data_IF_836109422573
#
_entry.id   IF_836109422573
#
_cell.length_a   1.000
_cell.length_b   1.000
_cell.length_c   1.000
_cell.angle_alpha   90.00
_cell.angle_beta   90.00
_cell.angle_gamma   90.00
#
_symmetry.space_group_name_H-M   'P 1'
#
loop_
_entity.id
_entity.type
_entity.pdbx_description
1 polymer ?
#
# COMPACT_ATOMS: atom_id res chain seq x y z
N UNK A 1 -59.92 -27.93 18.70
CA UNK A 1 -58.56 -26.85 18.30
C UNK A 1 -57.49 -27.71 17.95
N UNK A 2 -56.96 -27.99 16.87
CA UNK A 2 -55.73 -28.99 16.33
C UNK A 2 -55.00 -27.78 16.25
N UNK A 3 -53.59 -28.37 17.00
CA UNK A 3 -52.48 -27.52 17.26
C UNK A 3 -51.53 -27.78 16.14
N UNK A 4 -51.22 -26.84 15.33
CA UNK A 4 -50.08 -26.74 14.10
C UNK A 4 -48.56 -27.23 14.95
N UNK A 5 -47.78 -28.04 14.42
CA UNK A 5 -46.63 -27.88 14.46
C UNK A 5 -45.76 -27.15 13.48
N UNK A 6 -45.16 -26.16 14.07
CA UNK A 6 -43.86 -25.14 13.81
C UNK A 6 -43.35 -25.55 13.02
N UNK A 7 -43.25 -25.58 12.04
CA UNK A 7 -41.66 -26.09 11.33
C UNK A 7 -40.31 -25.41 11.88
N UNK A 8 -39.89 -26.12 12.46
CA UNK A 8 -38.29 -25.55 12.85
C UNK A 8 -37.35 -26.45 12.32
N UNK A 9 -37.48 -25.71 11.15
CA UNK A 9 -36.08 -26.14 10.01
C UNK A 9 -35.06 -25.85 9.23
N UNK A 10 -35.68 -24.15 8.70
CA UNK A 10 -34.79 -23.32 8.37
C UNK A 10 -33.76 -22.27 8.59
N UNK A 11 -33.42 -22.02 9.98
CA UNK A 11 -33.25 -21.04 10.33
C UNK A 11 -31.69 -20.75 10.95
N UNK A 12 -31.39 -22.43 11.11
CA UNK A 12 -29.98 -22.34 11.52
C UNK A 12 -28.85 -22.34 10.04
N UNK A 13 -28.94 -22.97 9.55
CA UNK A 13 -28.30 -22.93 8.67
C UNK A 13 -27.70 -21.48 7.62
N UNK A 14 -29.01 -20.78 7.52
CA UNK A 14 -29.18 -19.13 7.16
C UNK A 14 -28.50 -18.39 7.90
N UNK A 15 -28.42 -18.59 9.18
CA UNK A 15 -28.18 -17.57 10.67
C UNK A 15 -26.39 -18.01 10.16
N UNK A 16 -25.96 -18.99 10.53
CA UNK A 16 -24.48 -19.20 10.16
C UNK A 16 -23.87 -18.43 8.99
N UNK A 17 -24.67 -18.66 7.80
CA UNK A 17 -24.21 -18.47 6.17
C UNK A 17 -23.78 -16.89 6.63
N UNK A 18 -24.97 -16.39 7.42
CA UNK A 18 -25.28 -14.62 7.56
C UNK A 18 -24.26 -14.40 8.43
N UNK A 19 -23.76 -15.21 9.40
CA UNK A 19 -22.34 -14.88 10.61
C UNK A 19 -21.55 -14.40 10.49
N UNK A 20 -21.12 -15.76 8.72
CA UNK A 20 -19.68 -16.08 8.37
C UNK A 20 -19.63 -14.55 7.51
N UNK A 21 -20.37 -14.19 6.66
CA UNK A 21 -20.48 -13.24 5.40
C UNK A 21 -20.73 -11.61 6.24
N UNK A 22 -21.31 -11.66 7.55
CA UNK A 22 -20.92 -10.43 8.33
C UNK A 22 -19.89 -10.53 8.98
N UNK A 23 -18.93 -11.47 9.05
CA UNK A 23 -17.90 -11.56 10.00
C UNK A 23 -16.49 -10.85 8.44
N UNK A 24 -17.19 -11.96 7.81
CA UNK A 24 -15.74 -11.58 6.67
C UNK A 24 -15.65 -10.06 5.93
N UNK A 25 -17.38 -9.33 5.56
CA UNK A 25 -17.12 -7.63 5.39
C UNK A 25 -16.94 -7.14 7.10
N UNK A 26 -17.17 -7.26 8.41
CA UNK A 26 -16.35 -7.07 9.29
C UNK A 26 -14.98 -6.76 9.23
N UNK A 27 -14.59 -7.92 8.77
CA UNK A 27 -13.11 -8.16 8.28
C UNK A 27 -12.49 -7.48 7.62
N UNK A 28 -13.00 -6.66 6.57
CA UNK A 28 -13.14 -6.14 5.76
C UNK A 28 -13.35 -4.80 5.97
N UNK A 29 -13.86 -4.20 6.55
CA UNK A 29 -14.22 -3.16 6.70
C UNK A 29 -13.45 -2.34 8.65
N UNK A 30 -12.84 -3.47 8.78
CA UNK A 30 -12.13 -2.83 9.96
C UNK A 30 -13.00 -3.12 11.04
N UNK A 31 -13.73 -3.78 11.01
CA UNK A 31 -14.72 -4.21 12.42
C UNK A 31 -16.36 -4.15 12.51
N UNK A 32 -16.33 -3.10 10.90
CA UNK A 32 -17.85 -2.71 11.05
C UNK A 32 -19.30 -3.54 10.94
N UNK A 33 -19.85 -3.67 11.01
CA UNK A 33 -21.31 -4.22 10.77
C UNK A 33 -21.90 -3.77 9.27
N UNK A 34 -22.40 -4.01 8.54
CA UNK A 34 -22.80 -3.86 7.11
C UNK A 34 -23.83 -3.09 7.11
N UNK A 35 -24.63 -2.95 8.13
CA UNK A 35 -25.47 -1.45 8.40
C UNK A 35 -24.90 -0.39 8.46
N UNK A 36 -23.84 -0.27 9.59
CA UNK A 36 -22.81 0.89 9.57
C UNK A 36 -22.02 1.11 8.28
N UNK A 37 -21.21 0.44 7.57
CA UNK A 37 -20.89 0.39 6.06
C UNK A 37 -21.98 0.68 5.24
N UNK A 38 -22.95 0.62 4.81
CA UNK A 38 -23.76 0.67 3.81
C UNK A 38 -24.74 2.34 4.38
N UNK A 39 -25.32 2.26 5.80
CA UNK A 39 -25.35 3.63 6.25
C UNK A 39 -24.49 4.58 6.03
N UNK A 40 -23.09 4.13 6.10
CA UNK A 40 -22.47 5.38 6.19
C UNK A 40 -22.09 5.97 4.47
N UNK A 41 -22.19 5.17 3.33
CA UNK A 41 -22.49 5.34 1.99
C UNK A 41 -23.63 6.11 1.66
N UNK A 42 -24.90 5.77 2.65
CA UNK A 42 -26.09 6.11 2.09
C UNK A 42 -26.23 7.87 2.26
N UNK A 43 -25.68 7.77 3.71
CA UNK A 43 -25.61 9.43 4.49
C UNK A 43 -25.00 10.06 3.63
N UNK A 44 -23.40 9.75 3.32
CA UNK A 44 -22.66 10.42 2.22
C UNK A 44 -23.10 10.56 0.37
N UNK A 45 -23.55 9.66 -0.10
CA UNK A 45 -24.37 9.66 -1.15
C UNK A 45 -25.55 10.52 -1.00
N UNK A 46 -26.53 10.54 -0.35
CA UNK A 46 -27.78 11.36 -0.36
C UNK A 46 -27.36 12.67 0.30
N UNK A 47 -26.27 13.06 0.98
CA UNK A 47 -25.97 14.45 1.30
C UNK A 47 -25.40 15.22 0.21
N UNK A 48 -24.32 14.09 -0.61
CA UNK A 48 -24.07 14.77 -2.04
C UNK A 48 -25.30 15.29 -2.75
N UNK A 49 -26.17 14.15 -3.26
CA UNK A 49 -26.86 14.37 -3.92
C UNK A 49 -28.13 15.76 -3.77
N UNK A 50 -28.08 16.10 -2.62
CA UNK A 50 -28.92 17.64 -2.59
C UNK A 50 -28.46 18.57 -2.20
N UNK A 51 -26.56 18.97 -2.03
CA UNK A 51 -25.45 19.54 -2.26
C UNK A 51 -25.24 20.04 -3.61
N UNK A 52 -26.06 21.18 -4.41
CA UNK A 52 -25.67 21.45 -5.64
C UNK A 52 -24.66 22.20 -5.77
N UNK A 53 -24.04 23.43 -4.58
CA UNK A 53 -23.04 23.50 -5.02
C UNK A 53 -21.43 22.50 -4.93
N UNK A 54 -21.85 21.90 -3.72
CA UNK A 54 -20.82 20.76 -4.09
C UNK A 54 -20.95 19.78 -5.22
N UNK A 55 -21.84 19.38 -5.71
CA UNK A 55 -22.02 18.69 -7.38
C UNK A 55 -21.20 19.74 -8.48
N UNK A 56 -21.78 21.19 -8.39
CA UNK A 56 -20.65 22.39 -9.01
C UNK A 56 -19.25 21.96 -9.25
N UNK A 57 -18.60 22.23 -7.89
CA UNK A 57 -17.46 22.08 -7.35
C UNK A 57 -16.43 20.82 -8.10
N UNK A 58 -17.04 19.94 -8.19
CA UNK A 58 -16.60 18.19 -8.71
C UNK A 58 -16.32 18.13 -9.84
N UNK A 59 -17.86 18.52 -10.61
CA UNK A 59 -17.99 18.96 -11.70
C UNK A 59 -16.31 19.63 -12.61
N UNK A 60 -16.44 20.56 -11.74
CA UNK A 60 -15.72 21.63 -12.03
C UNK A 60 -14.26 20.87 -11.82
N UNK A 61 -13.94 20.03 -11.29
CA UNK A 61 -12.67 19.31 -10.90
C UNK A 61 -12.47 18.16 -11.68
N UNK A 62 -13.97 17.74 -12.47
CA UNK A 62 -13.84 16.24 -13.43
C UNK A 62 -13.34 17.05 -14.35
N UNK A 63 -14.26 18.34 -14.83
CA UNK A 63 -13.33 18.58 -16.49
C UNK A 63 -12.07 18.79 -16.19
N UNK A 64 -11.56 19.51 -15.35
CA UNK A 64 -10.22 20.02 -15.16
C UNK A 64 -9.01 18.78 -15.42
N UNK A 65 -9.21 18.32 -14.42
CA UNK A 65 -8.41 16.62 -14.65
C UNK A 65 -8.80 15.91 -16.11
N UNK A 66 -9.99 15.87 -16.71
CA UNK A 66 -10.11 15.23 -18.00
C UNK A 66 -9.51 16.00 -18.92
N UNK A 67 -9.31 17.31 -18.85
CA UNK A 67 -8.86 17.89 -19.79
C UNK A 67 -7.12 17.76 -19.95
N UNK A 68 -6.71 17.73 -18.54
CA UNK A 68 -5.58 17.81 -18.22
C UNK A 68 -4.58 16.35 -18.85
N UNK A 69 -5.63 15.19 -18.50
CA UNK A 69 -5.04 13.94 -18.88
C UNK A 69 -5.57 13.77 -20.28
N UNK A 70 -6.41 14.38 -20.73
CA UNK A 70 -6.46 14.71 -22.49
C UNK A 70 -5.17 15.60 -22.97
N UNK A 71 -4.95 16.32 -22.40
CA UNK A 71 -3.62 16.98 -23.09
C UNK A 71 -2.05 15.99 -22.84
N UNK A 72 -2.23 15.33 -21.49
CA UNK A 72 -1.32 14.52 -21.48
C UNK A 72 -1.25 13.52 -22.17
N UNK A 73 -2.28 13.02 -23.01
CA UNK A 73 -2.23 11.79 -23.37
C UNK A 73 -2.04 12.18 -25.06
N UNK A 74 -2.39 13.66 -25.38
CA UNK A 74 -1.87 14.17 -26.86
C UNK A 74 -0.53 14.61 -27.01
N UNK A 75 0.52 14.62 -25.50
CA UNK A 75 1.65 15.26 -25.62
C UNK A 75 2.38 13.44 -25.65
N UNK A 76 1.82 12.23 -24.77
CA UNK A 76 2.09 10.98 -24.70
C UNK A 76 2.23 10.25 -26.53
N UNK A 77 1.09 10.60 -26.87
CA UNK A 77 1.19 9.93 -28.33
C UNK A 77 1.85 10.93 -29.72
N UNK A 78 2.57 12.34 -29.10
CA UNK A 78 3.34 12.77 -30.35
C UNK A 78 4.73 12.06 -29.74
N UNK A 79 5.60 11.17 -28.85
CA UNK A 79 6.10 10.87 -28.71
C UNK A 79 6.83 11.69 -27.15
N UNK A 80 6.37 13.04 -26.77
CA UNK A 80 6.54 13.25 -25.55
C UNK A 80 6.91 12.37 -24.26
N UNK A 81 7.38 12.42 -23.90
CA UNK A 81 7.81 11.68 -21.95
C UNK A 81 7.05 12.60 -20.67
N UNK A 82 6.22 12.99 -20.84
CA UNK A 82 5.29 13.49 -19.63
C UNK A 82 5.15 12.66 -18.21
N UNK A 83 5.70 12.94 -17.27
CA UNK A 83 5.99 12.52 -16.05
C UNK A 83 4.42 12.91 -15.43
N UNK A 84 3.81 11.40 -14.79
CA UNK A 84 2.72 11.47 -13.96
C UNK A 84 3.37 12.37 -12.44
N UNK A 85 2.37 13.06 -12.43
CA UNK A 85 2.16 13.81 -11.43
C UNK A 85 1.50 14.50 -10.46
N UNK A 86 1.69 15.18 -9.06
CA UNK A 86 0.07 15.87 -8.36
C UNK A 86 -0.29 15.12 -7.18
N UNK A 87 0.20 13.37 -6.67
CA UNK A 87 -0.31 13.12 -5.80
C UNK A 87 0.59 11.88 -4.85
N UNK A 88 0.26 11.58 -3.76
CA UNK A 88 0.62 10.66 -2.98
C UNK A 88 0.61 9.29 -3.77
N UNK A 89 0.12 9.13 -4.72
CA UNK A 89 0.12 7.81 -5.51
C UNK A 89 1.05 7.76 -6.72
N UNK A 90 1.18 9.10 -7.16
CA UNK A 90 2.55 9.01 -7.92
C UNK A 90 4.20 8.50 -7.66
N UNK A 91 3.98 8.05 -6.21
CA UNK A 91 5.30 7.30 -5.57
C UNK A 91 6.07 6.09 -6.32
N UNK A 92 4.20 5.84 -6.65
CA UNK A 92 3.98 4.40 -7.26
C UNK A 92 4.59 4.46 -8.61
N UNK A 93 4.42 5.08 -9.48
CA UNK A 93 5.12 5.35 -10.59
C UNK A 93 6.84 6.00 -10.78
N UNK A 94 7.20 6.03 -10.04
CA UNK A 94 8.71 6.72 -10.09
C UNK A 94 9.22 5.84 -10.62
N UNK A 95 9.34 4.44 -10.85
CA UNK A 95 9.98 3.84 -12.03
C UNK A 95 9.81 4.70 -12.93
N UNK A 96 11.29 4.44 -14.05
CA UNK A 96 11.42 4.67 -15.66
C UNK A 96 10.78 5.01 -16.61
N UNK A 97 10.05 2.97 -16.30
CA UNK A 97 9.52 2.61 -16.93
C UNK A 97 7.99 3.06 -17.11
N UNK A 98 7.54 3.49 -16.22
CA UNK A 98 6.27 4.61 -15.98
C UNK A 98 6.19 5.70 -16.74
N UNK A 99 7.36 6.01 -17.43
CA UNK A 99 7.39 7.61 -18.30
C UNK A 99 7.30 7.26 -19.56
N UNK A 100 7.47 6.17 -20.01
CA UNK A 100 6.83 5.42 -21.89
C UNK A 100 5.31 5.38 -21.50
N UNK A 101 4.94 5.37 -23.20
CA UNK A 101 3.79 5.01 -23.87
C UNK A 101 3.74 3.70 -23.76
N UNK A 102 2.51 2.93 -23.31
CA UNK A 102 1.33 3.30 -22.65
C UNK A 102 0.95 3.40 -21.49
N UNK A 103 2.22 3.09 -20.67
CA UNK A 103 2.38 3.22 -18.89
C UNK A 103 2.22 4.52 -18.27
N UNK A 104 2.99 5.43 -19.54
CA UNK A 104 2.32 6.81 -18.46
C UNK A 104 1.13 7.51 -18.61
N UNK A 105 0.23 6.94 -19.97
CA UNK A 105 -1.28 7.90 -19.72
C UNK A 105 -1.83 6.59 -18.65
N UNK A 106 -1.38 5.15 -18.80
CA UNK A 106 -2.11 4.60 -17.52
C UNK A 106 -1.84 5.13 -15.92
N UNK A 107 -0.60 5.38 -15.58
CA UNK A 107 -0.45 6.38 -14.10
C UNK A 107 -1.04 7.44 -13.96
N UNK A 108 -0.98 8.35 -14.83
CA UNK A 108 -1.27 9.26 -15.29
C UNK A 108 -3.31 9.55 -14.62
N UNK A 109 -4.25 8.81 -15.49
CA UNK A 109 -5.14 8.63 -15.55
C UNK A 109 -5.38 7.67 -14.38
N UNK A 110 -4.96 6.98 -13.50
CA UNK A 110 -5.37 6.53 -11.68
C UNK A 110 -4.92 7.37 -11.10
N UNK A 111 -3.69 8.14 -11.43
CA UNK A 111 -4.03 9.07 -10.34
C UNK A 111 -4.79 10.38 -10.37
N UNK A 112 -5.68 10.43 -11.45
CA UNK A 112 -6.18 11.70 -12.06
C UNK A 112 -7.94 11.21 -11.26
N UNK A 113 -8.05 10.00 -11.38
CA UNK A 113 -9.13 9.73 -11.15
C UNK A 113 -9.50 9.46 -9.70
N UNK A 114 -8.17 8.83 -8.91
CA UNK A 114 -7.52 8.82 -7.91
C UNK A 114 -7.95 10.10 -6.52
N UNK A 115 -7.16 11.30 -7.23
CA UNK A 115 -7.57 12.15 -6.56
C UNK A 115 -8.63 12.64 -7.03
N UNK A 116 -9.63 12.27 -7.52
CA UNK A 116 -11.00 13.23 -7.71
C UNK A 116 -12.02 12.52 -6.88
N UNK A 117 -11.58 10.93 -6.98
CA UNK A 117 -12.28 10.13 -6.23
C UNK A 117 -12.30 10.14 -4.60
N UNK A 118 -10.92 10.76 -4.20
CA UNK A 118 -10.76 10.63 -2.75
C UNK A 118 -11.29 12.38 -2.81
N UNK A 119 -11.57 13.36 -3.50
CA UNK A 119 -12.22 14.58 -3.30
C UNK A 119 -13.93 14.74 -3.06
N UNK A 120 -14.05 13.71 -4.15
CA UNK A 120 -15.75 13.23 -3.87
C UNK A 120 -15.86 13.36 -2.63
N UNK A 121 -15.64 12.18 -1.88
CA UNK A 121 -16.15 12.05 -0.52
C UNK A 121 -15.45 12.46 0.56
N UNK A 122 -15.12 13.72 0.40
CA UNK A 122 -14.11 14.43 1.23
C UNK A 122 -15.19 15.73 1.68
N UNK A 123 -15.62 16.29 2.75
CA UNK A 123 -16.14 17.48 2.84
C UNK A 123 -17.72 18.14 2.29
N UNK A 124 -18.20 16.65 2.45
CA UNK A 124 -19.35 16.60 1.96
C UNK A 124 -20.23 17.29 2.84
N UNK A 125 -21.01 18.48 2.18
CA UNK A 125 -22.22 18.98 3.43
C UNK A 125 -23.25 18.37 4.20
N UNK A 126 -22.99 18.47 5.34
CA UNK A 126 -24.02 18.01 5.99
C UNK A 126 -23.91 16.30 6.66
N UNK A 127 -22.73 15.82 5.59
CA UNK A 127 -22.85 14.51 6.12
C UNK A 127 -21.90 14.04 7.59
N UNK A 128 -22.14 13.21 8.07
CA UNK A 128 -21.80 12.78 9.24
C UNK A 128 -20.09 12.83 9.01
N UNK A 129 -19.52 13.15 10.02
CA UNK A 129 -17.70 12.70 10.03
C UNK A 129 -17.32 11.39 9.93
N UNK A 130 -17.93 10.62 10.44
CA UNK A 130 -18.21 8.99 11.03
C UNK A 130 -18.54 8.60 9.39
N UNK A 131 -19.11 9.22 8.57
CA UNK A 131 -19.88 8.42 7.60
C UNK A 131 -19.17 8.71 6.84
N UNK A 132 -18.16 9.90 6.45
CA UNK A 132 -16.94 10.39 5.65
C UNK A 132 -16.35 9.58 5.87
N UNK A 133 -15.43 9.62 7.16
CA UNK A 133 -14.26 8.77 7.65
C UNK A 133 -14.25 7.08 6.86
N UNK A 134 -15.30 6.63 6.90
CA UNK A 134 -15.89 5.16 6.51
C UNK A 134 -15.48 4.64 5.18
N UNK A 135 -16.36 5.99 4.36
CA UNK A 135 -16.45 5.69 2.68
C UNK A 135 -15.16 6.69 2.48
N UNK A 136 -14.09 7.54 2.98
CA UNK A 136 -12.88 7.86 2.64
C UNK A 136 -12.49 6.54 2.55
N UNK A 137 -12.11 6.00 4.05
CA UNK A 137 -11.12 4.78 3.84
C UNK A 137 -11.25 3.63 3.00
N UNK A 138 -12.77 3.87 2.81
CA UNK A 138 -13.36 2.61 2.04
C UNK A 138 -12.64 2.83 0.04
N UNK A 139 -12.95 4.21 -0.11
CA UNK A 139 -12.72 4.40 -1.41
C UNK A 139 -11.31 4.53 -1.70
N UNK A 140 -10.28 4.84 -0.54
CA UNK A 140 -8.62 4.36 -0.55
C UNK A 140 -8.11 3.63 -0.41
N UNK A 141 -9.04 2.07 0.26
CA UNK A 141 -8.60 0.56 -0.08
C UNK A 141 -9.28 -0.06 -1.63
N UNK A 142 -10.26 0.83 -1.84
CA UNK A 142 -10.93 0.63 -3.44
C UNK A 142 -9.77 0.67 -4.39
N UNK A 143 -9.42 1.98 -4.18
CA UNK A 143 -8.30 2.31 -5.57
C UNK A 143 -6.87 1.85 -5.10
N UNK A 144 -6.81 1.01 -3.83
CA UNK A 144 -4.78 0.26 -3.60
C UNK A 144 -5.72 -0.47 -4.55
N UNK A 145 -6.66 -1.23 -4.69
CA UNK A 145 -7.17 -2.95 -5.34
C UNK A 145 -6.58 -2.71 -6.58
N UNK A 146 -7.77 -1.59 -7.33
CA UNK A 146 -7.52 -1.20 -8.74
C UNK A 146 -6.34 -0.16 -9.57
N UNK A 147 -5.24 -0.14 -9.10
CA UNK A 147 -4.12 0.13 -9.19
C UNK A 147 -3.49 -0.51 -10.30
N UNK A 148 -2.49 -0.23 -11.33
CA UNK A 148 -2.03 -0.72 -12.54
C UNK A 148 -0.72 -1.35 -12.32
N UNK A 149 -0.05 -0.93 -11.13
CA UNK A 149 0.70 -1.71 -10.41
C UNK A 149 0.88 -2.99 -10.17
N UNK A 150 -0.63 -2.98 -9.22
CA UNK A 150 -0.63 -4.82 -9.17
C UNK A 150 -0.99 -5.84 -10.08
N UNK A 151 -1.29 -5.51 -11.27
CA UNK A 151 -1.19 -6.55 -12.63
C UNK A 151 -0.50 -6.16 -13.70
N UNK A 152 0.23 -7.49 -13.86
CA UNK A 152 1.11 -8.05 -14.69
C UNK A 152 1.12 -7.05 -16.26
N UNK A 153 0.03 -7.66 -16.51
CA UNK A 153 -0.42 -6.78 -18.07
C UNK A 153 -0.30 -5.18 -18.30
N UNK A 154 0.32 -4.35 -17.04
CA UNK A 154 -0.18 -3.05 -16.88
C UNK A 154 0.73 -2.64 -16.00
N UNK A 155 1.37 -3.62 -15.30
CA UNK A 155 2.97 -3.16 -14.48
C UNK A 155 4.10 -3.20 -15.24
N UNK A 156 4.86 -1.76 -16.39
CA UNK A 156 6.08 -2.14 -17.09
C UNK A 156 7.16 -2.56 -16.55
N UNK A 157 7.39 -2.67 -15.03
CA UNK A 157 8.48 -3.00 -14.32
C UNK A 157 8.61 -5.23 -13.84
N UNK A 158 6.83 -5.04 -13.87
CA UNK A 158 6.64 -6.75 -13.68
C UNK A 158 6.74 -7.60 -14.97
N UNK A 159 6.62 -6.81 -16.04
CA UNK A 159 6.67 -7.26 -17.65
C UNK A 159 7.83 -7.22 -17.85
N UNK A 160 8.65 -6.28 -17.42
CA UNK A 160 10.49 -6.53 -17.64
C UNK A 160 11.01 -7.51 -17.10
N UNK A 161 10.71 -7.92 -15.74
CA UNK A 161 11.19 -8.77 -14.75
C UNK A 161 10.94 -9.82 -15.20
N UNK A 162 10.15 -10.14 -15.58
CA UNK A 162 9.37 -11.35 -16.09
C UNK A 162 9.95 -12.41 -17.59
N UNK A 163 10.17 -10.98 -18.35
CA UNK A 163 11.50 -11.54 -19.56
C UNK A 163 12.62 -11.16 -18.99
N UNK A 164 12.73 -10.43 -18.55
CA UNK A 164 14.42 -10.81 -17.95
C UNK A 164 14.77 -12.16 -17.24
N UNK A 165 13.96 -12.70 -16.60
CA UNK A 165 13.97 -14.15 -15.68
C UNK A 165 13.25 -14.89 -16.27
N UNK A 166 12.92 -14.82 -17.44
CA UNK A 166 11.75 -16.36 -18.16
C UNK A 166 10.77 -16.44 -17.53
N UNK A 167 9.87 -15.72 -16.88
CA UNK A 167 8.95 -16.37 -16.04
C UNK A 167 9.42 -16.40 -14.36
N UNK A 168 10.38 -16.75 -14.53
CA UNK A 168 10.88 -17.34 -12.69
C UNK A 168 10.22 -16.56 -11.76
N UNK A 169 9.92 -15.35 -11.58
CA UNK A 169 9.30 -14.62 -10.36
C UNK A 169 8.09 -14.88 -10.60
N UNK A 170 7.43 -15.45 -11.82
CA UNK A 170 5.81 -15.50 -11.57
C UNK A 170 5.87 -17.17 -10.36
N UNK A 171 6.82 -18.01 -11.28
CA UNK A 171 6.70 -19.36 -10.16
C UNK A 171 7.01 -18.61 -8.55
N UNK A 172 8.11 -18.30 -8.16
CA UNK A 172 8.44 -17.97 -7.29
C UNK A 172 7.08 -17.33 -7.02
N UNK A 173 6.45 -16.15 -7.03
CA UNK A 173 4.79 -16.08 -6.08
C UNK A 173 4.34 -16.97 -6.52
N UNK A 174 3.70 -17.79 -6.97
CA UNK A 174 3.02 -18.98 -6.77
C UNK A 174 3.68 -19.63 -5.65
N UNK A 175 4.67 -19.91 -5.50
CA UNK A 175 4.89 -20.69 -4.35
C UNK A 175 5.05 -19.92 -3.22
N UNK A 176 5.16 -18.71 -3.14
CA UNK A 176 4.67 -17.67 -2.01
C UNK A 176 3.32 -17.98 -1.73
N UNK A 177 2.52 -17.77 -2.40
CA UNK A 177 0.76 -17.69 -2.50
C UNK A 177 0.72 -19.24 -1.84
N UNK A 178 1.31 -19.98 -2.51
CA UNK A 178 0.89 -21.33 -1.68
C UNK A 178 1.07 -21.69 -0.56
N UNK A 179 2.29 -21.23 0.09
CA UNK A 179 3.01 -21.22 1.40
C UNK A 179 1.70 -20.48 2.35
N UNK A 180 1.30 -19.29 1.77
CA UNK A 180 0.57 -18.30 2.47
C UNK A 180 -0.98 -18.72 2.68
N UNK A 181 -1.71 -18.98 2.01
CA UNK A 181 -2.71 -19.96 1.87
C UNK A 181 -2.30 -21.42 2.74
N UNK A 182 -1.78 -22.44 2.95
CA UNK A 182 -1.53 -23.03 3.40
C UNK A 182 -1.18 -22.93 5.10
N UNK A 183 -0.73 -21.80 4.97
CA UNK A 183 -0.47 -21.39 6.81
C UNK A 183 -1.37 -20.58 7.22
N UNK A 184 -2.72 -20.13 6.34
CA UNK A 184 -3.71 -19.82 6.64
C UNK A 184 -5.01 -20.31 6.92
N UNK A 185 -4.47 -21.83 6.50
CA UNK A 185 -5.29 -22.62 6.63
C UNK A 185 -5.28 -23.30 7.66
N UNK A 186 -3.76 -23.32 8.10
CA UNK A 186 -2.95 -23.85 9.62
C UNK A 186 -3.04 -22.92 10.85
N UNK A 187 -3.79 -21.81 10.77
CA UNK A 187 -3.93 -20.71 11.81
C UNK A 187 -2.78 -20.15 12.08
N UNK A 188 -1.73 -20.67 11.31
CA UNK A 188 -0.34 -19.95 10.99
C UNK A 188 -0.03 -18.27 10.95
N UNK A 189 -0.13 -17.22 11.10
CA UNK A 189 0.27 -16.20 10.44
C UNK A 189 0.82 -15.87 9.97
N UNK A 190 0.77 -14.68 8.62
CA UNK A 190 2.19 -14.48 8.11
C UNK A 190 3.63 -15.10 8.28
N UNK A 191 4.24 -15.29 7.19
CA UNK A 191 5.65 -16.06 7.49
C UNK A 191 6.48 -14.67 7.86
N UNK A 192 7.43 -15.27 8.93
CA UNK A 192 8.45 -14.48 9.91
C UNK A 192 7.39 -13.80 10.84
N UNK A 193 6.90 -14.19 11.10
CA UNK A 193 5.64 -13.82 12.34
C UNK A 193 6.17 -14.48 13.48
N UNK A 194 6.64 -15.66 13.13
CA UNK A 194 7.61 -16.57 14.62
C UNK A 194 8.68 -15.61 14.70
N UNK A 195 9.09 -14.71 14.42
CA UNK A 195 10.41 -13.63 14.54
C UNK A 195 9.94 -12.94 15.19
N UNK A 196 8.83 -12.65 15.83
CA UNK A 196 8.30 -11.06 16.15
C UNK A 196 7.39 -11.20 17.56
N UNK A 197 8.22 -10.97 18.68
CA UNK A 197 7.59 -11.54 19.68
C UNK A 197 6.39 -10.47 20.04
N UNK A 198 5.29 -10.07 20.60
CA UNK A 198 3.88 -9.67 21.12
C UNK A 198 5.26 -8.53 22.42
N UNK A 199 5.05 -7.43 22.37
CA UNK A 199 5.57 -6.98 23.64
C UNK A 199 6.65 -6.88 23.28
N UNK A 200 7.75 -6.73 22.67
CA UNK A 200 8.74 -7.08 22.79
C UNK A 200 9.00 -5.93 21.35
N UNK A 201 8.97 -6.58 20.09
CA UNK A 201 9.25 -5.80 18.64
C UNK A 201 7.49 -5.38 18.23
N UNK A 202 6.50 -6.04 18.92
CA UNK A 202 5.35 -5.86 18.18
C UNK A 202 4.29 -5.26 19.51
N UNK A 203 4.03 -3.92 19.21
CA UNK A 203 3.45 -3.36 20.55
C UNK A 203 1.80 -4.15 21.03
N UNK A 204 1.98 -4.41 21.82
CA UNK A 204 0.55 -5.00 22.64
C UNK A 204 -0.38 -3.83 22.31
N UNK A 205 -1.76 -3.47 21.88
CA UNK A 205 -2.55 -3.35 22.20
C UNK A 205 -3.98 -3.56 23.20
N UNK A 206 -3.52 -2.85 24.48
CA UNK A 206 -4.66 -3.57 25.65
C UNK A 206 -5.82 -3.85 24.99
N UNK A 207 -6.32 -5.07 25.03
CA UNK A 207 -7.67 -6.00 24.99
C UNK A 207 -8.57 -5.11 25.36
N UNK A 208 -9.58 -4.14 24.73
CA UNK A 208 -10.34 -3.26 25.39
C UNK A 208 -11.22 -4.37 26.27
N UNK A 209 -11.23 -4.15 27.74
CA UNK A 209 -11.86 -5.60 28.55
C UNK A 209 -13.43 -5.51 28.49
N UNK A 210 -13.98 -6.16 28.13
CA UNK A 210 -15.13 -6.41 27.92
C UNK A 210 -16.14 -6.00 29.12
N UNK A 211 -15.91 -6.04 30.37
CA UNK A 211 -15.94 -5.38 31.64
C UNK A 211 -16.48 -3.52 31.72
N UNK A 212 -16.06 -3.32 30.77
CA UNK A 212 -16.40 -1.80 30.45
C UNK A 212 -16.94 -1.24 29.99
N UNK A 213 -17.88 -2.49 29.20
CA UNK A 213 -19.21 -2.20 28.00
C UNK A 213 -20.17 -1.40 28.49
N UNK A 214 -20.63 -1.70 29.68
CA UNK A 214 -21.98 -1.99 30.90
C UNK A 214 -21.91 -0.16 31.40
N UNK A 215 -21.24 0.97 31.15
CA UNK A 215 -22.00 2.17 31.45
C UNK A 215 -21.29 3.39 30.13
N UNK A 216 -22.50 3.66 30.11
CA UNK A 216 -22.66 4.83 28.55
C UNK A 216 -21.94 6.11 28.68
N UNK A 217 -20.64 6.53 28.29
CA UNK A 217 -19.43 7.20 28.26
C UNK A 217 -18.69 7.09 27.62
N UNK A 218 -18.99 8.09 25.98
CA UNK A 218 -17.03 7.90 25.42
C UNK A 218 -16.13 8.43 26.56
N UNK A 219 -14.92 7.63 26.64
CA UNK A 219 -14.09 8.48 26.62
C UNK A 219 -12.72 8.50 25.65
N UNK A 220 -12.92 9.01 24.39
CA UNK A 220 -11.89 9.80 23.48
C UNK A 220 -11.04 10.44 23.78
N UNK A 221 -11.62 11.36 24.58
CA UNK A 221 -10.85 13.14 24.74
C UNK A 221 -11.49 13.15 26.32
N UNK A 222 -10.43 13.03 26.64
CA UNK A 222 -10.17 13.70 28.21
C UNK A 222 -8.91 14.02 28.30
N UNK A 223 -8.18 15.11 28.53
CA UNK A 223 -6.78 15.48 28.00
C UNK A 223 -6.16 15.67 29.59
N UNK A 224 -4.75 15.23 29.29
CA UNK A 224 -3.94 16.15 30.21
C UNK A 224 -2.67 16.96 29.55
N UNK A 225 -3.05 17.78 29.97
CA UNK A 225 -2.18 19.39 28.83
C UNK A 225 -0.89 19.62 29.65
N UNK A 226 -0.35 18.62 30.92
CA UNK A 226 0.89 19.19 31.67
C UNK A 226 1.95 18.06 31.41
N UNK A 227 1.99 16.78 30.68
CA UNK A 227 2.85 16.21 29.90
C UNK A 227 3.84 16.33 28.79
N UNK A 228 3.36 18.24 28.44
CA UNK A 228 3.91 18.08 26.70
C UNK A 228 4.94 19.69 27.20
N UNK A 229 5.08 19.80 28.40
CA UNK A 229 6.63 20.92 28.85
C UNK A 229 7.62 20.02 29.36
N UNK A 230 7.41 18.93 29.42
CA UNK A 230 9.38 18.37 29.77
C UNK A 230 9.48 17.33 28.62
N UNK A 231 9.00 17.17 27.34
CA UNK A 231 9.90 15.90 26.97
C UNK A 231 10.18 17.07 25.47
N UNK A 232 10.79 18.65 25.77
CA UNK A 232 11.57 19.56 25.26
C UNK A 232 12.75 19.21 25.34
N UNK A 233 13.40 18.12 25.52
CA UNK A 233 14.82 17.63 25.75
C UNK A 233 15.81 17.11 25.54
N UNK A 234 15.20 16.10 24.79
CA UNK A 234 15.81 15.14 24.29
C UNK A 234 15.52 14.53 23.25
N UNK A 235 15.80 15.26 21.91
CA UNK A 235 15.23 14.17 20.53
C UNK A 235 16.42 13.69 19.81
N UNK A 236 16.82 12.31 20.28
CA UNK A 236 16.98 11.71 19.30
C UNK A 236 16.18 11.35 17.76
N UNK A 237 17.34 11.24 17.16
CA UNK A 237 16.71 11.16 15.89
C UNK A 237 16.02 9.59 15.26
N UNK A 238 14.94 9.49 14.94
CA UNK A 238 14.28 8.48 14.60
C UNK A 238 14.11 8.51 12.53
N UNK A 239 15.40 7.71 12.54
CA UNK A 239 15.91 7.30 11.79
C UNK A 239 14.02 6.83 10.27
N UNK A 240 13.16 7.51 9.91
CA UNK A 240 12.41 6.89 9.04
C UNK A 240 12.70 6.46 7.93
N UNK A 241 13.20 4.88 8.21
CA UNK A 241 13.53 3.25 7.44
C UNK A 241 11.97 2.09 7.23
N UNK A 242 10.97 2.66 6.70
CA UNK A 242 10.09 1.67 6.73
C UNK A 242 9.46 1.41 5.32
N UNK A 243 9.58 0.29 4.45
CA UNK A 243 9.45 -0.05 3.63
C UNK A 243 10.42 0.12 2.42
N UNK A 244 11.66 -0.17 2.17
CA UNK A 244 12.26 -0.69 1.26
C UNK A 244 11.93 -1.69 0.72
N UNK A 245 11.85 -2.34 -0.35
CA UNK A 245 12.10 -3.65 -1.25
C UNK A 245 13.39 -4.02 -0.72
N UNK A 246 13.90 -5.07 -0.43
CA UNK A 246 15.50 -5.42 0.48
C UNK A 246 15.98 -6.12 -1.05
N UNK A 247 17.33 -5.43 -1.12
CA UNK A 247 18.39 -5.76 -1.54
C UNK A 247 18.49 -7.46 -1.84
N UNK A 248 18.54 -7.96 -2.63
CA UNK A 248 19.47 -9.16 -3.00
C UNK A 248 20.50 -9.33 -2.69
N UNK A 249 21.06 -9.74 -2.07
CA UNK A 249 22.83 -10.19 -1.98
C UNK A 249 22.57 -11.09 -0.77
N UNK A 250 23.56 -12.23 -1.50
CA UNK A 250 24.24 -12.74 -0.38
C UNK A 250 24.19 -14.14 0.41
N UNK A 251 22.92 -14.82 -0.27
CA UNK A 251 23.26 -16.36 0.82
C UNK A 251 22.63 -17.45 -0.37
N UNK A 252 23.92 -17.67 -1.04
CA UNK A 252 24.32 -18.62 -1.96
C UNK A 252 25.65 -19.18 -2.39
N UNK A 253 26.32 -18.67 -1.02
CA UNK A 253 27.75 -19.44 -1.47
C UNK A 253 28.07 -20.20 -0.16
N UNK A 254 27.74 -21.49 -0.17
CA UNK A 254 27.91 -22.44 1.06
C UNK A 254 29.25 -23.22 0.54
N UNK A 255 30.53 -22.88 1.38
CA UNK A 255 31.74 -23.33 0.98
C UNK A 255 31.38 -24.99 0.84
N UNK A 256 32.24 -25.74 0.23
CA UNK A 256 32.66 -26.87 -0.19
C UNK A 256 33.97 -26.81 0.36
N UNK A 257 34.92 -27.76 1.53
CA UNK A 257 35.88 -28.10 1.81
C UNK A 257 37.17 -28.31 1.08
N UNK A 258 38.71 -28.00 0.91
CA UNK A 258 39.73 -28.06 0.37
C UNK A 258 40.05 -29.76 -0.49
N UNK A 259 40.66 -29.64 -1.31
CA UNK A 259 41.76 -30.65 -1.42
C UNK A 259 42.79 -30.53 -2.32
N UNK A 260 43.60 -30.53 -2.54
CA UNK A 260 44.87 -31.14 -3.10
C UNK A 260 45.90 -29.78 -4.39
N UNK A 261 46.75 -29.03 -3.40
CA UNK A 261 47.61 -28.52 -4.64
C UNK A 261 48.49 -29.83 -5.49
N UNK A 262 48.89 -29.72 -6.65
CA UNK A 262 50.40 -29.87 -6.96
C UNK A 262 51.31 -29.26 -7.37
N UNK A 263 52.11 -28.56 -7.54
CA UNK A 263 53.13 -27.91 -8.02
C UNK A 263 53.31 -27.40 -9.11
N UNK A 264 53.71 -26.35 -9.99
CA UNK A 264 55.23 -25.43 -9.90
C UNK A 264 55.93 -25.45 -10.85
N UNK A 265 56.16 -24.05 -11.41
CA UNK A 265 56.66 -23.69 -12.20
C UNK A 265 57.10 -22.08 -12.88
N UNK A 266 58.46 -22.14 -12.63
CA UNK A 266 58.85 -20.53 -13.13
C UNK A 266 58.69 -20.06 -13.93
N UNK A 267 58.76 -18.91 -14.22
CA UNK A 267 59.40 -17.36 -14.49
C UNK A 267 59.26 -16.42 -15.31
N UNK A 268 59.80 -15.26 -14.85
CA UNK A 268 60.54 -14.32 -14.79
C UNK A 268 59.89 -13.63 -16.07
N UNK A 269 59.49 -11.96 -16.11
CA UNK A 269 60.75 -11.20 -16.20
C UNK A 269 60.30 -9.25 -15.98
N UNK A 270 60.96 -8.81 -15.12
CA UNK A 270 61.58 -7.60 -14.58
C UNK A 270 61.02 -6.46 -15.29
N UNK A 271 60.72 -5.38 -14.58
CA UNK A 271 60.15 -3.57 -14.92
C UNK A 271 61.98 -2.92 -15.46
N UNK A 272 62.09 -1.72 -15.57
CA UNK A 272 61.22 -0.64 -14.46
C UNK A 272 61.36 0.83 -15.44
N UNK A 273 60.46 1.35 -14.60
CA UNK A 273 60.85 3.09 -14.02
C UNK A 273 61.28 3.80 -15.16
N UNK A 274 60.59 5.14 -15.08
CA UNK A 274 61.06 6.56 -15.05
C UNK A 274 60.15 7.55 -14.77
N UNK A 275 60.15 8.04 -13.66
CA UNK A 275 59.67 9.00 -12.79
C UNK A 275 59.55 10.05 -13.15
N UNK A 276 58.75 11.42 -12.76
CA UNK A 276 58.45 12.59 -13.64
C UNK A 276 59.49 13.74 -12.88
N UNK A 277 59.14 14.77 -13.22
CA UNK A 277 58.56 15.37 -11.89
C UNK A 277 57.92 17.10 -12.69
N UNK A 278 56.85 17.63 -10.72
CA UNK A 278 56.84 19.06 -10.53
C UNK A 278 56.38 19.69 -11.41
N UNK A 279 55.15 20.41 -11.23
CA UNK A 279 54.13 21.27 -10.50
C UNK A 279 55.19 22.97 -11.64
N UNK A 280 54.03 24.07 -11.87
CA UNK A 280 53.91 25.46 -11.36
C UNK A 280 52.84 25.95 -11.29
N UNK A 281 52.54 27.21 -10.97
CA UNK A 281 51.69 27.87 -9.66
C UNK A 281 51.31 29.17 -11.31
N UNK A 282 50.43 29.67 -11.07
CA UNK A 282 50.55 31.02 -11.92
C UNK A 282 48.69 31.88 -12.09
N UNK A 283 48.19 32.44 -11.33
CA UNK A 283 47.26 33.23 -11.80
C UNK A 283 47.09 34.16 -12.79
N UNK A 284 45.72 34.61 -12.96
CA UNK A 284 45.10 35.53 -13.82
C UNK A 284 46.04 36.75 -14.18
N UNK A 285 45.39 37.82 -15.20
CA UNK A 285 44.34 38.58 -15.38
C UNK A 285 43.03 37.81 -16.11
#
# INVERSE_FOLDING_TARGET
>A
MAEMPKKRGSTVATNDLSRHFLATLAQWTGGLSPQAFGGAWLNVLTRLAVAPGRQAELARSALQKTLALAQFSGAALQGEAPRAAGTPYANRFADPAWSKFPFNVLAESFISVSDWAREAVRNVPGAEAAAENIVGFTVREGLELVAPDNYLPTNPQLIRQTIDENGRNLLRGVKHLAEDVTRTFKGLGPIGVEHYQVGEQVAATPASDPAHAADGADPVFAADRDGLRRAGADRAGVDHEVLHPRPVAEELTGQLPDRARPHGLHGVVEEPDRRGPQRHDGRLP
#
